data_IF_640791967629
#
_entry.id   IF_640791967629
#
_cell.length_a   1.000
_cell.length_b   1.000
_cell.length_c   1.000
_cell.angle_alpha   90.00
_cell.angle_beta   90.00
_cell.angle_gamma   90.00
#
_symmetry.space_group_name_H-M   'P 1'
#
loop_
_entity.id
_entity.type
_entity.pdbx_description
1 polymer ?
#
# COMPACT_ATOMS: atom_id res chain seq x y z
N UNK A 1 6.71 -3.27 0.86
CA UNK A 1 5.24 -1.95 -0.06
C UNK A 1 5.26 -2.56 -1.29
N UNK A 2 4.06 -2.27 -1.70
CA UNK A 2 3.50 -2.32 -2.99
C UNK A 2 4.16 -1.26 -4.09
N UNK A 3 4.16 -1.01 -5.59
CA UNK A 3 5.24 -0.03 -6.22
C UNK A 3 4.55 0.60 -6.37
N UNK A 4 2.74 0.83 -5.96
CA UNK A 4 2.09 2.13 -6.60
C UNK A 4 2.10 2.95 -5.12
N UNK A 5 3.08 2.88 -4.35
CA UNK A 5 3.20 3.94 -3.37
C UNK A 5 4.43 5.04 -3.38
N UNK A 6 3.91 6.14 -2.49
CA UNK A 6 4.76 7.40 -2.27
C UNK A 6 5.12 7.35 -1.04
N UNK A 7 6.13 7.36 -0.66
CA UNK A 7 7.03 7.54 0.85
C UNK A 7 7.02 9.20 0.21
N UNK A 8 6.31 9.96 1.57
CA UNK A 8 6.31 11.50 2.05
C UNK A 8 7.14 11.99 3.13
N UNK A 9 7.66 11.07 4.19
CA UNK A 9 8.35 11.04 5.37
C UNK A 9 9.54 10.24 5.52
N UNK A 10 10.47 10.56 6.70
CA UNK A 10 11.16 9.90 7.19
C UNK A 10 11.24 8.13 7.18
N UNK A 11 11.44 7.55 6.85
CA UNK A 11 11.35 5.64 6.95
C UNK A 11 11.89 5.08 8.39
N UNK A 12 12.74 6.23 9.09
CA UNK A 12 12.90 5.83 10.29
C UNK A 12 12.09 6.06 11.60
N UNK A 13 10.89 7.13 10.92
CA UNK A 13 9.51 7.20 12.03
C UNK A 13 8.77 5.79 11.54
N UNK A 14 8.48 5.25 10.71
CA UNK A 14 7.77 4.20 10.50
C UNK A 14 8.76 3.14 11.31
N UNK A 15 9.98 2.66 11.03
CA UNK A 15 10.79 1.26 12.02
C UNK A 15 10.66 2.04 13.80
N UNK A 16 10.43 3.21 13.66
CA UNK A 16 10.72 3.25 15.17
C UNK A 16 9.45 3.04 15.90
N UNK A 17 8.14 2.69 15.10
CA UNK A 17 6.88 2.05 15.53
C UNK A 17 6.88 0.31 15.68
N UNK A 18 8.00 -0.09 15.31
CA UNK A 18 8.31 -1.45 16.03
C UNK A 18 7.74 -2.15 17.05
N UNK A 19 7.77 -2.95 16.99
CA UNK A 19 6.71 -3.84 18.23
C UNK A 19 6.71 -5.28 18.47
N UNK A 20 7.62 -5.78 18.79
CA UNK A 20 8.18 -7.46 18.92
C UNK A 20 6.66 -8.24 19.34
N UNK A 21 5.71 -7.87 20.29
CA UNK A 21 4.54 -8.40 20.40
C UNK A 21 4.18 -8.78 19.27
N UNK A 22 4.77 -8.18 18.23
CA UNK A 22 3.46 -8.90 17.06
C UNK A 22 4.62 -9.50 15.78
N UNK A 23 3.92 -10.38 15.15
CA UNK A 23 4.77 -11.05 14.06
C UNK A 23 4.96 -10.24 12.14
N UNK A 24 3.78 -9.06 12.75
CA UNK A 24 3.62 -8.39 11.63
C UNK A 24 2.67 -7.12 12.09
N UNK A 25 3.25 -5.74 11.43
CA UNK A 25 2.63 -4.47 11.84
C UNK A 25 1.95 -4.03 10.50
N UNK A 26 0.59 -3.55 10.26
CA UNK A 26 0.14 -3.42 9.03
C UNK A 26 -1.00 -2.41 9.02
N UNK A 27 -1.26 -1.53 8.18
CA UNK A 27 -2.44 -0.39 8.27
C UNK A 27 -3.52 -1.25 8.43
N UNK A 28 -4.72 -1.14 9.77
CA UNK A 28 -5.74 -1.90 9.51
C UNK A 28 -6.93 -1.21 9.06
N UNK A 29 -7.11 -1.22 7.33
CA UNK A 29 -8.52 -0.62 6.61
C UNK A 29 -9.40 -1.13 7.11
N UNK A 30 -10.71 -0.17 7.46
CA UNK A 30 -11.65 -0.61 7.13
C UNK A 30 -12.28 0.00 6.34
N UNK A 31 -11.94 -0.72 5.02
CA UNK A 31 -12.44 -0.39 3.68
C UNK A 31 -13.18 -1.35 3.17
N UNK A 32 -14.21 -0.39 2.77
CA UNK A 32 -15.09 -0.62 1.56
C UNK A 32 -15.24 -0.49 0.42
N UNK A 33 -14.87 -0.69 -1.13
CA UNK A 33 -15.12 -0.27 -1.70
C UNK A 33 -16.07 0.56 -2.70
N UNK A 34 -15.62 1.62 -2.85
CA UNK A 34 -16.82 2.82 -3.16
C UNK A 34 -17.37 2.34 -4.98
N UNK A 35 -16.81 1.74 -5.43
CA UNK A 35 -16.53 0.90 -6.40
C UNK A 35 -17.10 -0.47 -6.64
N UNK A 36 -17.83 -1.05 -7.68
CA UNK A 36 -17.62 -2.66 -8.17
C UNK A 36 -16.72 -3.02 -9.32
N UNK A 37 -15.89 -1.86 -9.36
CA UNK A 37 -14.72 -1.81 -10.86
C UNK A 37 -13.66 -1.13 -10.50
N UNK A 38 -12.33 -1.75 -10.45
CA UNK A 38 -11.14 -1.53 -10.09
C UNK A 38 -10.68 -0.85 -11.95
N UNK A 39 -9.88 0.08 -11.94
CA UNK A 39 -8.94 0.24 -13.13
C UNK A 39 -8.86 -0.88 -14.31
N UNK A 40 -8.60 -1.01 -15.56
CA UNK A 40 -8.90 -1.89 -16.55
C UNK A 40 -10.48 -2.44 -16.60
N UNK A 41 -11.00 -2.34 -15.70
CA UNK A 41 -12.29 -3.12 -15.63
C UNK A 41 -12.51 -4.34 -14.74
N UNK A 42 -11.44 -4.47 -14.22
CA UNK A 42 -11.02 -5.19 -13.35
C UNK A 42 -11.89 -5.52 -11.95
N UNK A 43 -12.62 -6.51 -11.81
CA UNK A 43 -13.70 -7.01 -10.79
C UNK A 43 -13.35 -6.24 -9.63
N UNK A 44 -13.74 -5.15 -8.80
CA UNK A 44 -13.28 -5.26 -7.47
C UNK A 44 -14.06 -5.51 -6.29
N UNK A 45 -13.50 -6.72 -6.38
CA UNK A 45 -14.01 -7.96 -5.27
C UNK A 45 -13.82 -7.64 -3.53
N UNK A 46 -14.74 -7.15 -2.47
CA UNK A 46 -14.76 -7.31 -1.34
C UNK A 46 -14.31 -8.57 -0.79
N UNK A 47 -13.24 -8.31 0.41
CA UNK A 47 -12.62 -9.22 0.97
C UNK A 47 -12.18 -8.96 2.34
N UNK A 48 -12.37 -9.46 3.31
CA UNK A 48 -11.32 -8.85 4.84
C UNK A 48 -9.75 -8.67 4.81
N UNK A 49 -9.72 -7.46 4.90
CA UNK A 49 -7.91 -6.87 5.33
C UNK A 49 -7.37 -6.66 4.12
N UNK A 50 -8.56 -6.35 2.85
CA UNK A 50 -7.71 -5.56 1.89
C UNK A 50 -7.21 -4.16 2.45
N UNK A 51 -6.45 -4.31 1.33
CA UNK A 51 -5.03 -2.80 1.56
C UNK A 51 -4.03 -3.33 2.29
N UNK A 52 -4.43 -4.29 3.61
CA UNK A 52 -3.79 -4.43 4.69
C UNK A 52 -2.26 -4.99 4.40
N UNK A 53 -1.68 -5.94 3.19
CA UNK A 53 -0.66 -6.37 3.08
C UNK A 53 0.01 -5.51 1.89
N UNK A 54 -0.05 -4.03 1.56
CA UNK A 54 0.37 -3.09 0.60
C UNK A 54 1.48 -2.77 1.62
N UNK A 55 1.76 -2.34 2.73
CA UNK A 55 2.59 -1.82 3.88
C UNK A 55 2.51 -2.54 5.00
N UNK A 56 3.86 -3.58 4.43
CA UNK A 56 3.89 -4.18 6.19
C UNK A 56 5.13 -4.66 6.73
N UNK A 57 5.33 -4.17 7.98
CA UNK A 57 6.48 -4.59 8.53
C UNK A 57 6.63 -6.04 9.38
N UNK A 58 7.93 -6.40 9.03
CA UNK A 58 7.92 -7.90 9.39
C UNK A 58 8.95 -7.80 10.27
N UNK A 59 8.32 -8.94 11.66
CA UNK A 59 9.45 -9.10 12.38
C UNK A 59 9.61 -10.55 11.93
N UNK A 60 10.88 -10.91 10.98
CA UNK A 60 11.43 -12.10 10.57
C UNK A 60 11.14 -12.67 11.48
N UNK A 61 12.02 -12.38 12.66
CA UNK A 61 12.22 -13.85 13.83
C UNK A 61 10.69 -14.47 14.20
N UNK A 62 9.82 -13.64 14.05
CA UNK A 62 8.30 -14.71 14.71
C UNK A 62 7.73 -15.36 13.22
N UNK A 63 7.99 -14.57 12.41
CA UNK A 63 7.52 -14.80 10.80
C UNK A 63 7.52 -16.29 9.96
N UNK A 64 7.90 -17.74 11.53
CA UNK A 64 8.32 -18.79 10.65
C UNK A 64 7.34 -19.65 10.26
N UNK A 65 6.19 -19.23 10.15
CA UNK A 65 5.10 -19.93 9.09
C UNK A 65 4.79 -19.88 7.89
N UNK A 66 5.73 -18.47 7.83
CA UNK A 66 5.99 -18.45 5.80
C UNK A 66 6.74 -19.19 5.40
N UNK A 67 6.84 -20.44 5.03
CA UNK A 67 7.62 -21.26 4.76
C UNK A 67 7.26 -21.43 3.18
N UNK A 68 8.46 -21.64 2.54
CA UNK A 68 8.65 -21.80 0.65
C UNK A 68 7.04 -22.67 0.23
N UNK A 69 7.04 -23.90 1.17
CA UNK A 69 5.68 -24.77 0.81
C UNK A 69 4.29 -24.49 0.75
N UNK A 70 4.17 -23.37 2.01
CA UNK A 70 2.87 -22.55 2.35
C UNK A 70 3.08 -21.62 1.12
N UNK A 71 3.85 -20.58 1.56
CA UNK A 71 3.59 -19.87 0.20
C UNK A 71 3.02 -20.26 -1.24
N UNK A 72 3.64 -21.26 -1.43
CA UNK A 72 3.77 -21.93 -3.03
C UNK A 72 2.16 -22.91 -3.01
N UNK A 73 1.58 -23.04 -2.13
CA UNK A 73 0.18 -23.64 -2.22
C UNK A 73 -0.77 -23.37 -1.19
N UNK A 74 -0.80 -21.96 -0.75
CA UNK A 74 -1.90 -21.10 0.26
C UNK A 74 -2.60 -20.52 -0.47
N UNK A 75 -3.88 -20.84 -0.82
CA UNK A 75 -4.84 -19.24 -0.99
C UNK A 75 -3.91 -18.17 -1.21
N UNK A 76 -3.97 -17.54 -2.36
CA UNK A 76 -3.62 -15.83 -2.11
C UNK A 76 -4.34 -15.40 -1.08
N UNK A 77 -5.35 -15.38 -1.01
CA UNK A 77 -6.32 -14.52 0.40
C UNK A 77 -6.31 -15.45 1.75
N UNK A 78 -5.70 -16.20 2.02
CA UNK A 78 -5.15 -16.68 3.02
C UNK A 78 -3.38 -15.87 3.62
N UNK A 79 -2.56 -15.69 2.30
CA UNK A 79 -1.73 -14.74 2.90
C UNK A 79 -2.00 -12.99 3.05
N UNK A 80 -2.92 -12.89 2.15
CA UNK A 80 -3.24 -11.76 2.45
C UNK A 80 -4.88 -11.23 3.84
N UNK A 81 -4.98 -12.32 4.00
CA UNK A 81 -5.75 -12.29 5.76
C UNK A 81 -5.00 -12.89 6.56
N UNK A 82 -3.72 -12.77 6.59
CA UNK A 82 -2.30 -13.07 7.53
C UNK A 82 -2.69 -14.44 8.31
N UNK A 83 -3.37 -15.44 7.72
CA UNK A 83 -3.56 -16.73 8.86
C UNK A 83 -2.33 -17.09 9.14
N UNK A 84 -1.42 -17.02 8.58
CA UNK A 84 -0.05 -17.56 8.46
C UNK A 84 0.50 -16.50 10.60
N UNK A 85 0.29 -15.58 10.20
CA UNK A 85 0.28 -14.79 11.49
C UNK A 85 -0.07 -15.15 13.12
N UNK A 86 0.49 -15.36 14.13
CA UNK A 86 -0.25 -15.13 14.69
C UNK A 86 -1.05 -13.86 15.60
N UNK A 87 -0.33 -12.62 15.65
CA UNK A 87 -0.60 -11.53 16.02
C UNK A 87 -0.23 -10.62 15.15
N UNK A 88 -1.46 -9.47 14.81
CA UNK A 88 -1.04 -8.77 13.17
C UNK A 88 -1.48 -7.03 14.32
N UNK A 89 -0.01 -6.54 14.15
CA UNK A 89 -0.02 -5.15 15.09
C UNK A 89 -0.71 -3.98 14.02
N UNK A 90 -1.01 -2.91 14.76
CA UNK A 90 -1.35 -1.81 13.71
C UNK A 90 -0.45 -0.70 13.72
N UNK A 91 -0.21 -0.23 12.61
CA UNK A 91 0.31 1.24 12.16
C UNK A 91 -0.26 2.34 11.85
N UNK A 92 -0.36 3.31 11.96
CA UNK A 92 -1.00 4.74 11.88
C UNK A 92 -1.20 4.71 10.43
N UNK A 93 -2.55 5.05 10.04
CA UNK A 93 -3.10 5.46 8.76
C UNK A 93 -2.35 5.56 7.75
N UNK A 94 -1.55 7.07 8.36
CA UNK A 94 -0.98 7.78 7.63
C UNK A 94 -0.08 7.26 6.56
N UNK A 95 0.74 6.17 7.34
CA UNK A 95 1.57 5.27 6.11
C UNK A 95 0.64 3.94 5.19
N UNK A 96 -0.09 4.44 5.49
CA UNK A 96 -0.55 3.69 4.16
C UNK A 96 -2.33 4.21 3.62
N UNK A 97 -1.86 5.86 3.51
CA UNK A 97 -3.10 6.18 2.79
C UNK A 97 -3.41 6.13 1.60
N UNK A 98 -4.69 5.49 1.39
CA UNK A 98 -5.49 5.16 -0.10
C UNK A 98 -5.65 6.38 -0.94
N UNK A 99 -5.14 6.70 -1.81
CA UNK A 99 -5.34 8.17 -2.49
C UNK A 99 -6.74 7.66 -3.28
N UNK A 100 -8.03 8.64 -3.56
CA UNK A 100 -9.03 9.00 -3.86
C UNK A 100 -10.13 7.77 -2.97
N UNK A 101 -9.12 7.05 -2.26
CA UNK A 101 -10.33 6.53 -1.60
C UNK A 101 -10.63 7.24 0.07
N UNK A 102 -10.07 7.65 0.16
CA UNK A 102 -10.04 8.50 1.67
C UNK A 102 -10.13 10.49 1.33
N UNK A 103 -10.51 10.91 1.53
CA UNK A 103 -10.78 12.85 1.17
C UNK A 103 -8.91 12.79 1.95
N UNK A 104 -8.55 14.04 1.24
CA UNK A 104 -7.13 14.32 0.80
C UNK A 104 -6.89 14.85 2.39
N UNK A 105 -5.68 14.52 2.43
CA UNK A 105 -5.07 14.92 3.35
C UNK A 105 -3.61 15.23 3.19
N UNK A 106 -2.90 16.50 3.69
CA UNK A 106 -1.56 17.00 3.25
C UNK A 106 -0.47 16.29 4.05
N UNK A 107 -0.71 16.23 5.20
CA UNK A 107 -0.11 15.14 6.30
C UNK A 107 0.47 13.51 6.24
N UNK A 108 0.19 13.36 5.07
CA UNK A 108 0.09 11.97 4.99
C UNK A 108 1.73 11.21 4.76
N UNK A 109 1.92 9.82 5.46
CA UNK A 109 3.30 9.64 5.19
C UNK A 109 3.61 9.12 4.29
N UNK A 110 3.00 8.32 3.59
CA UNK A 110 3.11 7.18 2.61
C UNK A 110 1.57 7.37 1.60
N UNK A 111 1.65 7.67 0.40
CA UNK A 111 0.28 7.82 -0.66
C UNK A 111 0.34 6.30 -1.34
N UNK A 112 -0.50 5.68 -1.28
CA UNK A 112 -1.43 4.39 -2.14
C UNK A 112 -1.98 4.42 -2.56
N UNK A 113 -1.76 4.60 -4.37
CA UNK A 113 -2.36 4.70 -5.38
C UNK A 113 -2.74 3.61 -6.24
N UNK A 114 -4.25 2.65 -5.11
CA UNK A 114 -5.11 1.31 -5.36
C UNK A 114 -5.67 1.57 -6.53
N UNK A 115 -6.01 2.73 -7.14
CA UNK A 115 -7.63 2.84 -7.90
C UNK A 115 -6.52 3.23 -9.09
N UNK A 116 -4.88 3.19 -9.61
CA UNK A 116 -4.02 3.80 -10.31
C UNK A 116 -3.81 5.38 -10.47
N UNK A 117 -2.18 5.08 -10.41
CA UNK A 117 -1.74 6.99 -10.58
C UNK A 117 -1.65 7.56 -11.28
N UNK A 118 -0.79 8.61 -11.60
CA UNK A 118 -0.86 9.89 -12.65
C UNK A 118 -0.10 9.49 -13.70
N UNK A 119 0.53 8.35 -13.53
CA UNK A 119 1.78 7.42 -14.75
C UNK A 119 1.04 7.01 -15.58
N UNK A 120 -0.66 6.70 -15.23
CA UNK A 120 -1.92 6.01 -16.44
C UNK A 120 -1.86 7.54 -17.58
N UNK A 121 -1.05 7.37 -18.50
CA UNK A 121 -1.11 8.70 -19.73
C UNK A 121 -2.47 8.54 -20.13
N UNK A 122 -3.19 7.75 -20.29
CA UNK A 122 -4.44 7.61 -21.23
C UNK A 122 -5.95 7.62 -20.60
N UNK A 123 -5.79 8.39 -18.87
CA UNK A 123 -6.93 8.50 -18.70
C UNK A 123 -7.85 6.58 -18.84
N UNK A 124 -7.01 5.63 -18.76
CA UNK A 124 -7.43 4.28 -18.44
C UNK A 124 -6.41 4.80 -16.82
N UNK A 125 -7.18 4.43 -15.95
CA UNK A 125 -6.33 4.76 -14.77
C UNK A 125 -7.46 5.16 -13.99
N UNK A 126 -7.46 6.46 -13.79
CA UNK A 126 -8.30 7.17 -13.15
C UNK A 126 -9.27 7.83 -13.50
N UNK A 127 -10.54 7.65 -13.94
CA UNK A 127 -11.37 8.99 -14.82
C UNK A 127 -11.13 10.18 -14.63
N UNK A 128 -10.93 10.20 -13.37
CA UNK A 128 -10.46 11.28 -12.48
C UNK A 128 -8.83 11.99 -12.24
N UNK A 129 -8.26 12.85 -12.20
CA UNK A 129 -7.21 13.62 -11.82
C UNK A 129 -7.57 13.24 -9.98
N UNK A 130 -6.14 12.13 -10.01
CA UNK A 130 -5.92 12.01 -8.48
C UNK A 130 -5.57 13.12 -7.47
N UNK A 131 -6.42 13.21 -6.32
CA UNK A 131 -5.54 14.25 -5.50
C UNK A 131 -4.51 15.09 -4.99
N UNK A 132 -3.46 13.29 -5.43
CA UNK A 132 -1.79 13.52 -5.16
C UNK A 132 -1.25 13.50 -6.48
N UNK A 133 -1.70 14.02 -7.34
CA UNK A 133 -1.50 13.83 -8.88
C UNK A 133 0.10 15.39 -8.78
N UNK A 134 0.06 16.44 -8.51
CA UNK A 134 0.90 17.31 -8.12
C UNK A 134 2.18 17.00 -7.42
N UNK A 135 1.68 16.04 -6.04
CA UNK A 135 2.71 15.47 -5.63
C UNK A 135 3.74 14.43 -6.07
N UNK A 136 3.00 13.70 -6.63
CA UNK A 136 3.77 12.61 -7.53
C UNK A 136 4.23 13.15 -8.67
N UNK A 137 4.04 13.94 -9.42
CA UNK A 137 4.63 14.77 -10.70
C UNK A 137 6.02 15.53 -10.11
N UNK A 138 5.79 16.33 -9.02
CA UNK A 138 7.47 17.19 -8.20
C UNK A 138 8.10 15.72 -8.14
N UNK A 139 7.97 14.69 -7.56
CA UNK A 139 8.57 13.37 -7.42
C UNK A 139 9.65 13.17 -8.86
N UNK A 140 8.28 12.85 -9.14
CA UNK A 140 8.96 12.31 -11.06
C UNK A 140 9.59 13.20 -11.78
N UNK A 141 9.76 14.26 -11.34
CA UNK A 141 10.67 15.68 -11.88
C UNK A 141 11.38 15.51 -11.90
N UNK A 142 11.66 14.97 -10.01
CA UNK A 142 13.16 15.32 -9.35
C UNK A 142 13.87 14.44 -9.93
N UNK A 143 13.00 12.84 -10.07
CA UNK A 143 14.27 11.72 -10.50
C UNK A 143 14.42 11.56 -11.77
N UNK A 144 13.67 12.39 -13.04
CA UNK A 144 14.64 12.31 -13.66
C UNK A 144 15.27 13.10 -14.33
N UNK A 145 15.21 14.38 -13.86
CA UNK A 145 16.13 15.63 -14.11
C UNK A 145 17.53 15.42 -14.49
N UNK A 146 17.86 14.39 -13.28
CA UNK A 146 19.47 13.79 -13.19
C UNK A 146 19.83 13.38 -14.60
N UNK A 147 18.92 12.56 -15.61
CA UNK A 147 19.03 11.41 -17.08
C UNK A 147 19.19 12.70 -18.01
N UNK A 148 19.04 13.87 -17.40
CA UNK A 148 19.10 15.08 -18.62
C UNK A 148 20.79 15.47 -18.90
N UNK A 149 21.28 15.45 -18.33
CA UNK A 149 23.12 15.80 -18.22
C UNK A 149 24.13 14.83 -18.54
N UNK A 150 23.87 14.34 -19.51
CA UNK A 150 24.49 13.68 -20.31
C UNK A 150 25.09 13.37 -22.06
#
# INVERSE_FOLDING_TARGET
>A
MDCDMLFQDDITKLWNLQDDTYDVMVVKHQYIPKSERKFDGEKQTPYTMKNWSSLMMFNNSKCQNLTLDYVNTAHGLDLHQFKWASNVGELPKTWNWLADEYEYKEDVSNIHFTLGGPWFHDGIGSYNKSDYENTWKKYHEECTSYTSQT
#
